data_IF_106386172770
#
_entry.id   IF_106386172770
#
_cell.length_a   1.000
_cell.length_b   1.000
_cell.length_c   1.000
_cell.angle_alpha   90.00
_cell.angle_beta   90.00
_cell.angle_gamma   90.00
#
_symmetry.space_group_name_H-M   'P 1'
#
loop_
_entity.id
_entity.type
_entity.pdbx_description
1 polymer ?
#
# COMPACT_ATOMS: atom_id res chain seq x y z
N UNK A 1 -44.91 -7.06 60.61
CA UNK A 1 -46.06 -6.54 60.01
C UNK A 1 -46.42 -5.31 60.21
N UNK A 2 -46.03 -4.43 58.90
CA UNK A 2 -47.03 -3.38 58.61
C UNK A 2 -46.64 -3.02 57.07
N UNK A 3 -47.72 -3.01 56.58
CA UNK A 3 -47.38 -2.14 55.26
C UNK A 3 -49.12 -1.42 54.86
N UNK A 4 -49.37 -0.55 53.87
CA UNK A 4 -50.09 -0.13 52.98
C UNK A 4 -50.76 1.37 53.60
N UNK A 5 -50.87 1.85 52.11
CA UNK A 5 -50.67 2.22 51.47
C UNK A 5 -51.17 3.69 51.31
N UNK A 6 -50.45 4.22 50.12
CA UNK A 6 -50.66 5.86 49.16
C UNK A 6 -52.11 5.97 49.22
N UNK A 7 -52.30 7.50 48.97
CA UNK A 7 -53.42 8.14 48.51
C UNK A 7 -52.65 9.58 48.05
N UNK A 8 -52.82 9.74 46.52
CA UNK A 8 -52.31 10.87 46.13
C UNK A 8 -52.96 12.30 46.85
N UNK A 9 -52.94 13.50 47.04
CA UNK A 9 -53.65 14.75 46.52
C UNK A 9 -52.73 15.72 46.44
N UNK A 10 -52.00 16.36 45.32
CA UNK A 10 -51.56 17.45 45.28
C UNK A 10 -52.37 18.92 45.98
N UNK A 11 -52.77 19.28 46.88
CA UNK A 11 -53.14 20.19 48.03
C UNK A 11 -52.36 21.55 47.19
N UNK A 12 -53.50 22.53 46.37
CA UNK A 12 -52.63 24.03 46.22
C UNK A 12 -52.65 24.74 47.36
N UNK A 13 -51.44 25.19 47.48
CA UNK A 13 -50.98 26.01 48.80
C UNK A 13 -50.26 27.46 48.50
N UNK A 14 -51.28 28.68 48.04
CA UNK A 14 -51.00 29.72 48.39
C UNK A 14 -49.70 30.77 48.40
N UNK A 15 -50.20 31.59 47.88
CA UNK A 15 -48.44 32.38 47.88
C UNK A 15 -48.71 33.17 49.16
N UNK A 16 -47.44 33.43 49.86
CA UNK A 16 -47.40 34.82 50.87
C UNK A 16 -46.99 35.73 50.11
N UNK A 17 -47.93 36.90 50.88
CA UNK A 17 -47.20 38.22 50.23
C UNK A 17 -45.80 38.91 50.75
N UNK A 18 -45.38 39.26 49.87
CA UNK A 18 -43.72 40.02 50.37
C UNK A 18 -44.18 41.51 50.67
N UNK A 19 -44.37 41.88 51.81
CA UNK A 19 -43.80 43.62 51.91
C UNK A 19 -42.75 44.00 52.60
N UNK A 20 -42.16 44.85 52.08
CA UNK A 20 -41.29 45.91 52.34
C UNK A 20 -39.90 45.49 52.98
N UNK A 21 -38.90 45.72 52.10
CA UNK A 21 -37.21 45.96 51.98
C UNK A 21 -36.95 47.44 52.65
N UNK A 22 -36.25 47.06 53.47
CA UNK A 22 -34.71 47.91 52.70
C UNK A 22 -33.21 47.27 52.64
N UNK A 23 -32.60 46.79 51.48
CA UNK A 23 -31.29 46.08 51.46
C UNK A 23 -31.06 46.47 50.56
N UNK A 24 -31.51 47.11 49.40
CA UNK A 24 -31.50 47.17 48.00
C UNK A 24 -30.02 47.91 47.96
N UNK A 25 -29.51 49.12 48.54
CA UNK A 25 -28.01 49.61 48.37
C UNK A 25 -27.10 48.90 48.37
N UNK A 26 -26.76 47.90 49.55
CA UNK A 26 -25.43 47.36 50.10
C UNK A 26 -24.88 45.44 48.72
N UNK A 27 -26.95 45.01 48.23
CA UNK A 27 -26.47 44.30 47.56
C UNK A 27 -26.05 45.01 45.86
N UNK A 28 -26.59 46.03 45.56
CA UNK A 28 -26.02 46.61 44.20
C UNK A 28 -24.58 47.23 44.02
N UNK A 29 -23.98 47.41 45.32
CA UNK A 29 -23.19 47.97 44.93
C UNK A 29 -21.84 47.22 45.66
N UNK A 30 -22.22 45.56 46.01
CA UNK A 30 -21.20 44.68 46.04
C UNK A 30 -21.26 44.26 44.59
N UNK A 31 -22.51 44.08 44.24
CA UNK A 31 -22.26 43.20 42.21
C UNK A 31 -21.82 44.42 41.35
N UNK A 32 -21.92 45.48 41.47
CA UNK A 32 -21.15 46.92 40.82
C UNK A 32 -19.84 46.14 40.81
N UNK A 33 -19.17 46.30 41.89
CA UNK A 33 -17.82 45.69 42.52
C UNK A 33 -17.55 44.27 41.56
N UNK A 34 -17.99 43.82 42.06
CA UNK A 34 -17.56 42.39 41.47
C UNK A 34 -17.83 41.62 40.46
N UNK A 35 -19.00 42.90 39.43
CA UNK A 35 -18.85 42.48 38.23
C UNK A 35 -17.56 43.64 37.71
N UNK A 36 -17.57 44.76 37.95
CA UNK A 36 -16.32 45.22 37.59
C UNK A 36 -14.69 44.22 37.75
N UNK A 37 -14.46 43.71 38.71
CA UNK A 37 -13.63 42.61 38.79
C UNK A 37 -13.55 41.31 38.15
N UNK A 38 -15.05 40.34 38.32
CA UNK A 38 -14.90 39.59 37.49
C UNK A 38 -14.92 39.20 35.97
N UNK A 39 -15.75 40.17 35.25
CA UNK A 39 -15.75 41.04 34.00
C UNK A 39 -14.23 41.03 33.51
N UNK A 40 -13.03 41.48 33.79
CA UNK A 40 -11.63 41.66 33.06
C UNK A 40 -11.16 39.75 33.52
N UNK A 41 -11.43 39.59 34.09
CA UNK A 41 -11.25 38.10 34.58
C UNK A 41 -11.81 36.61 33.55
N UNK A 42 -12.70 37.25 32.92
CA UNK A 42 -13.87 36.23 32.26
C UNK A 42 -13.33 36.65 30.98
N UNK A 43 -13.29 38.11 30.81
CA UNK A 43 -12.45 38.48 29.30
C UNK A 43 -11.08 37.76 28.90
N UNK A 44 -10.03 37.67 29.73
CA UNK A 44 -8.95 37.51 29.80
C UNK A 44 -8.89 35.47 29.40
N UNK A 45 -9.90 35.13 30.45
CA UNK A 45 -9.86 33.25 30.34
C UNK A 45 -10.78 33.09 28.96
N UNK A 46 -11.46 33.93 28.29
CA UNK A 46 -11.81 33.81 27.07
C UNK A 46 -10.99 34.20 26.05
N UNK A 47 -10.25 34.92 25.97
CA UNK A 47 -9.17 35.48 25.36
C UNK A 47 -8.29 34.41 24.85
N UNK A 48 -7.89 33.81 26.24
CA UNK A 48 -6.73 33.27 26.01
C UNK A 48 -7.53 31.92 25.41
N UNK A 49 -8.73 30.98 25.99
CA UNK A 49 -8.91 30.39 25.31
C UNK A 49 -9.26 30.10 23.62
N UNK A 50 -9.99 31.54 23.13
CA UNK A 50 -9.72 31.73 21.87
C UNK A 50 -8.75 31.68 21.36
N UNK A 51 -7.38 32.13 21.95
CA UNK A 51 -5.92 31.75 21.10
C UNK A 51 -5.58 30.84 21.22
N UNK A 52 -5.70 29.44 22.21
CA UNK A 52 -5.46 28.10 21.84
C UNK A 52 -5.83 27.40 20.67
N UNK A 53 -7.51 27.90 20.81
CA UNK A 53 -8.02 27.03 19.95
C UNK A 53 -8.26 27.54 18.76
N UNK A 54 -7.32 28.93 18.14
CA UNK A 54 -7.06 29.22 16.98
C UNK A 54 -6.06 28.76 16.08
N UNK A 55 -4.65 28.76 17.63
CA UNK A 55 -3.45 28.22 17.27
C UNK A 55 -3.42 26.56 17.27
N UNK A 56 -4.77 25.95 17.65
CA UNK A 56 -4.73 24.29 17.51
C UNK A 56 -5.04 24.25 15.97
N UNK A 57 -6.21 25.19 15.78
CA UNK A 57 -6.41 25.27 13.91
C UNK A 57 -5.82 25.39 13.30
N UNK A 58 -4.85 26.42 13.85
CA UNK A 58 -3.81 26.70 12.80
C UNK A 58 -2.94 25.78 12.75
N UNK A 59 -2.38 24.80 13.71
CA UNK A 59 -1.77 23.62 13.43
C UNK A 59 -2.43 22.40 12.66
N UNK A 60 -3.73 22.23 12.89
CA UNK A 60 -4.23 21.14 12.52
C UNK A 60 -4.36 21.60 10.69
N UNK A 61 -5.14 22.91 9.99
CA UNK A 61 -4.89 23.18 8.99
C UNK A 61 -3.79 23.16 8.21
N UNK A 62 -2.46 23.39 8.87
CA UNK A 62 -1.20 23.73 8.19
C UNK A 62 -0.32 21.94 7.95
N UNK A 63 -1.14 21.50 8.92
CA UNK A 63 -0.55 19.55 8.62
C UNK A 63 -1.71 19.37 7.98
N UNK A 64 -2.70 19.58 7.85
CA UNK A 64 -3.61 19.23 6.87
C UNK A 64 -3.38 19.39 5.40
N UNK A 65 -3.20 20.81 5.10
CA UNK A 65 -2.74 21.87 3.96
C UNK A 65 -1.21 20.53 2.98
N UNK A 66 -0.10 20.32 4.35
CA UNK A 66 0.79 19.38 3.72
C UNK A 66 0.42 18.51 3.40
N UNK A 67 -0.92 17.34 4.09
CA UNK A 67 -0.83 16.16 3.87
C UNK A 67 -1.53 16.28 2.32
N UNK A 68 -2.85 16.79 2.69
CA UNK A 68 -3.12 17.26 1.02
C UNK A 68 -2.39 17.89 -0.26
N UNK A 69 -1.26 18.60 0.35
CA UNK A 69 -0.68 19.01 -0.91
C UNK A 69 0.34 17.95 -1.29
N UNK A 70 0.71 16.98 -0.37
CA UNK A 70 1.81 15.78 -0.94
C UNK A 70 0.80 14.96 -1.35
N UNK A 71 -0.64 14.22 -0.65
CA UNK A 71 -1.53 13.43 -1.56
C UNK A 71 -1.69 14.03 -3.01
N UNK A 72 -1.91 15.37 -3.23
CA UNK A 72 -1.79 16.19 -4.34
C UNK A 72 -0.81 16.02 -5.25
N UNK A 73 0.20 16.11 -5.18
CA UNK A 73 1.35 15.89 -5.86
C UNK A 73 1.53 14.52 -6.42
N UNK A 74 1.54 13.40 -5.21
CA UNK A 74 1.50 11.84 -5.63
C UNK A 74 0.29 11.64 -6.27
N UNK A 75 -0.92 11.90 -6.27
CA UNK A 75 -1.79 12.03 -7.01
C UNK A 75 -1.67 12.50 -8.74
N UNK A 76 -1.29 13.97 -8.77
CA UNK A 76 -0.72 14.47 -9.75
C UNK A 76 0.09 13.35 -10.50
N UNK A 77 1.26 12.99 -9.79
CA UNK A 77 2.16 12.11 -10.70
C UNK A 77 2.03 10.97 -10.85
N UNK A 78 0.88 10.08 -10.15
CA UNK A 78 0.37 8.93 -10.54
C UNK A 78 -0.71 9.07 -11.49
N UNK A 79 -1.57 10.11 -11.77
CA UNK A 79 -2.67 10.68 -12.48
C UNK A 79 -1.59 11.28 -13.87
N UNK A 80 -0.82 11.46 -13.80
CA UNK A 80 0.45 11.57 -15.31
C UNK A 80 0.75 10.55 -15.44
N UNK A 81 1.62 9.14 -14.52
CA UNK A 81 2.14 8.11 -15.09
C UNK A 81 1.17 7.15 -15.80
N UNK A 82 -0.23 6.95 -15.05
CA UNK A 82 -1.23 6.07 -15.60
C UNK A 82 -1.96 6.68 -16.63
N UNK A 83 -1.73 5.65 -17.80
CA UNK A 83 -2.28 5.65 -19.03
C UNK A 83 -4.42 5.56 -18.40
N UNK A 84 -5.29 6.08 -18.47
CA UNK A 84 -6.48 6.32 -18.34
C UNK A 84 -7.35 4.70 -18.92
N UNK A 85 -6.49 4.27 -19.60
CA UNK A 85 -7.03 2.62 -20.13
C UNK A 85 -6.83 1.39 -19.52
N UNK A 86 -5.54 1.93 -17.92
CA UNK A 86 -5.53 0.85 -17.48
C UNK A 86 -6.44 1.00 -16.25
N UNK A 87 -7.30 -0.33 -15.69
CA UNK A 87 -8.08 -0.13 -14.30
C UNK A 87 -6.91 -0.28 -13.04
N UNK A 88 -6.68 0.83 -12.20
CA UNK A 88 -6.09 0.43 -11.20
C UNK A 88 -6.36 -0.31 -10.17
N UNK A 89 -7.64 -0.39 -9.58
CA UNK A 89 -8.52 -0.82 -8.75
C UNK A 89 -8.74 -2.64 -8.63
N UNK A 90 -9.02 -3.15 -9.65
CA UNK A 90 -9.25 -4.55 -9.82
C UNK A 90 -7.79 -4.76 -10.11
N UNK A 91 -6.91 -4.57 -11.50
CA UNK A 91 -5.24 -4.74 -10.97
C UNK A 91 -4.26 -4.77 -10.34
N UNK A 92 -4.18 -3.57 -9.92
CA UNK A 92 -3.85 -3.83 -8.31
C UNK A 92 -4.12 -4.79 -7.30
N UNK A 93 -5.08 -5.01 -7.21
CA UNK A 93 -5.45 -6.19 -6.05
C UNK A 93 -4.53 -7.39 -6.50
N UNK A 94 -4.61 -7.73 -8.10
CA UNK A 94 -3.73 -8.79 -8.44
C UNK A 94 -2.57 -8.98 -8.44
N UNK A 95 -1.52 -7.26 -7.84
CA UNK A 95 -0.74 -7.42 -8.27
C UNK A 95 -0.49 -7.49 -6.35
N UNK A 96 -0.99 -7.50 -5.66
CA UNK A 96 -1.25 -7.49 -4.06
C UNK A 96 -0.96 -8.84 -3.92
N UNK A 97 -2.37 -9.69 -3.93
CA UNK A 97 -2.44 -11.02 -4.60
C UNK A 97 -1.29 -11.82 -5.01
N UNK A 98 -0.80 -11.39 -5.91
CA UNK A 98 0.86 -12.40 -6.55
C UNK A 98 1.67 -11.90 -5.22
N UNK A 99 1.93 -10.82 -5.19
CA UNK A 99 2.44 -10.76 -3.88
C UNK A 99 2.61 -11.81 -2.60
N UNK A 100 1.64 -11.08 -2.29
CA UNK A 100 0.64 -12.21 -0.87
C UNK A 100 0.93 -13.89 -1.26
N UNK A 101 0.68 -14.28 -2.15
CA UNK A 101 0.93 -15.45 -2.65
C UNK A 101 2.60 -16.27 -3.01
N UNK A 102 3.84 -14.81 -3.25
CA UNK A 102 5.07 -15.29 -3.20
C UNK A 102 5.41 -15.49 -1.87
N UNK A 103 4.73 -14.88 -0.71
CA UNK A 103 4.99 -14.73 1.01
C UNK A 103 4.52 -16.20 1.13
N UNK A 104 3.17 -16.71 0.69
CA UNK A 104 2.60 -18.02 0.73
C UNK A 104 3.69 -19.20 0.85
N UNK A 105 4.21 -19.01 -0.24
CA UNK A 105 5.39 -19.75 -1.30
C UNK A 105 5.96 -20.36 -0.30
N UNK A 106 6.94 -18.78 -0.05
CA UNK A 106 8.32 -18.68 0.82
C UNK A 106 7.60 -19.17 2.22
N UNK A 107 6.34 -19.24 2.94
CA UNK A 107 6.52 -19.47 4.18
C UNK A 107 7.63 -20.78 5.05
N UNK A 108 7.87 -21.69 4.10
CA UNK A 108 8.57 -22.69 4.92
C UNK A 108 10.17 -22.46 4.44
N UNK A 109 10.65 -21.29 3.83
CA UNK A 109 12.07 -21.77 2.79
C UNK A 109 13.21 -20.59 4.11
N UNK A 110 13.93 -20.40 3.80
CA UNK A 110 15.16 -19.79 4.51
C UNK A 110 14.67 -18.06 4.49
N UNK A 111 15.46 -17.27 5.36
CA UNK A 111 15.02 -15.62 5.52
C UNK A 111 14.96 -15.20 3.50
N UNK A 112 16.59 -15.93 3.16
CA UNK A 112 16.20 -15.12 1.54
C UNK A 112 15.18 -15.35 0.78
N UNK A 113 14.83 -16.31 0.72
CA UNK A 113 13.72 -16.84 -0.34
C UNK A 113 12.66 -16.10 0.74
N UNK A 114 12.48 -15.94 1.48
CA UNK A 114 10.95 -15.24 2.40
C UNK A 114 10.82 -14.06 1.92
N UNK A 115 12.13 -13.23 1.85
CA UNK A 115 12.19 -11.42 1.39
C UNK A 115 12.30 -11.63 0.15
N UNK A 116 12.80 -12.46 -1.09
CA UNK A 116 12.61 -12.39 -2.33
C UNK A 116 11.67 -12.69 -3.30
N UNK A 117 10.93 -13.53 -2.33
CA UNK A 117 9.82 -14.47 -3.25
C UNK A 117 8.96 -13.86 -3.24
N UNK A 118 8.36 -13.03 -2.34
CA UNK A 118 7.19 -12.19 -2.56
C UNK A 118 7.74 -10.80 -3.08
N UNK A 119 9.17 -10.16 -3.17
CA UNK A 119 8.84 -8.99 -4.26
C UNK A 119 8.77 -9.71 -6.10
N UNK A 120 9.74 -10.91 -6.07
CA UNK A 120 9.82 -11.45 -7.06
C UNK A 120 8.36 -11.66 -7.96
N UNK A 121 7.06 -12.37 -7.54
CA UNK A 121 6.17 -12.51 -7.42
C UNK A 121 5.27 -11.26 -7.93
N UNK A 122 5.60 -10.34 -6.86
CA UNK A 122 5.06 -9.12 -6.96
C UNK A 122 5.33 -7.98 -7.89
N UNK A 123 6.23 -7.60 -8.62
CA UNK A 123 7.37 -7.39 -9.75
C UNK A 123 6.77 -8.31 -10.96
N UNK A 124 6.29 -9.19 -10.96
CA UNK A 124 6.36 -10.53 -12.28
C UNK A 124 4.03 -10.01 -12.69
N UNK A 125 3.67 -10.01 -11.11
CA UNK A 125 2.24 -9.84 -11.60
C UNK A 125 1.71 -8.41 -11.91
N UNK A 126 3.08 -7.18 -11.16
CA UNK A 126 2.86 -6.17 -11.23
C UNK A 126 3.18 -5.70 -13.20
N UNK A 127 3.94 -6.36 -13.74
CA UNK A 127 4.25 -6.17 -15.07
C UNK A 127 3.44 -6.80 -16.02
N UNK A 128 2.35 -8.01 -15.73
CA UNK A 128 1.53 -8.67 -16.15
C UNK A 128 0.26 -8.16 -16.39
N UNK A 129 -0.31 -7.21 -14.53
CA UNK A 129 -1.38 -6.80 -14.79
C UNK A 129 -1.52 -5.38 -14.92
N UNK A 130 -0.28 -4.62 -14.75
CA UNK A 130 -0.16 -3.20 -14.90
C UNK A 130 0.88 -2.76 -16.09
N UNK A 131 0.99 -3.76 -17.37
CA UNK A 131 2.10 -3.53 -18.04
C UNK A 131 2.68 -2.14 -18.68
N UNK A 132 1.96 -1.01 -18.92
CA UNK A 132 2.26 0.51 -18.90
C UNK A 132 2.57 1.31 -17.90
N UNK A 133 1.78 1.19 -16.80
CA UNK A 133 2.12 1.78 -15.17
C UNK A 133 3.78 1.28 -15.24
N UNK A 134 4.08 -0.09 -15.68
CA UNK A 134 5.36 -0.53 -15.13
C UNK A 134 6.31 -0.25 -16.17
N UNK A 135 6.05 -0.26 -17.32
CA UNK A 135 7.20 0.49 -18.54
C UNK A 135 7.65 1.62 -18.08
N UNK A 136 6.41 2.83 -17.61
CA UNK A 136 6.80 4.05 -17.45
C UNK A 136 7.43 4.53 -15.98
N UNK A 137 6.76 3.53 -14.91
CA UNK A 137 7.62 4.00 -13.87
C UNK A 137 8.80 3.44 -13.99
N UNK A 138 9.30 2.56 -14.36
CA UNK A 138 10.46 1.78 -14.88
C UNK A 138 11.38 2.83 -15.42
N UNK A 139 11.03 3.56 -16.60
CA UNK A 139 11.43 4.38 -17.48
C UNK A 139 12.19 5.34 -16.74
N UNK A 140 10.82 6.10 -15.83
CA UNK A 140 11.40 7.03 -14.94
C UNK A 140 12.22 6.82 -14.03
N UNK A 141 12.34 5.51 -13.36
CA UNK A 141 13.59 4.95 -12.03
C UNK A 141 15.11 5.08 -13.55
N UNK A 142 14.97 4.67 -13.95
CA UNK A 142 15.98 4.42 -14.86
C UNK A 142 16.49 5.52 -15.78
N UNK A 143 15.92 6.78 -15.95
CA UNK A 143 16.16 8.60 -16.28
C UNK A 143 16.38 8.84 -14.95
N UNK A 144 15.91 8.62 -13.77
CA UNK A 144 16.76 9.13 -12.65
C UNK A 144 17.72 8.81 -11.96
N UNK A 145 18.09 7.52 -12.15
CA UNK A 145 18.97 6.84 -12.08
C UNK A 145 20.18 6.90 -12.91
N UNK A 146 20.04 6.76 -14.38
CA UNK A 146 21.18 7.75 -14.79
C UNK A 146 21.59 8.55 -14.85
N UNK A 147 20.87 9.85 -14.55
CA UNK A 147 21.17 11.28 -13.82
C UNK A 147 22.07 11.37 -12.76
N UNK A 148 21.33 10.51 -11.77
CA UNK A 148 22.05 10.86 -10.74
C UNK A 148 22.97 9.87 -10.39
N UNK A 149 23.06 8.48 -10.53
CA UNK A 149 24.09 7.55 -10.05
C UNK A 149 24.61 6.68 -11.79
N UNK A 150 25.08 7.35 -12.58
CA UNK A 150 26.19 6.61 -13.47
C UNK A 150 26.64 5.68 -13.63
N UNK A 151 26.84 4.87 -12.46
CA UNK A 151 28.13 4.04 -11.94
C UNK A 151 26.98 2.91 -11.69
N UNK A 152 26.00 2.66 -11.15
CA UNK A 152 24.88 1.92 -11.09
C UNK A 152 24.32 1.39 -12.27
N UNK A 153 24.02 2.63 -13.05
CA UNK A 153 23.19 2.31 -14.68
C UNK A 153 24.31 1.31 -15.45
N UNK A 154 25.67 1.91 -14.93
CA UNK A 154 26.34 1.00 -16.24
C UNK A 154 26.87 -0.47 -15.81
N UNK A 155 26.41 -1.12 -14.41
CA UNK A 155 26.83 -1.88 -13.76
C UNK A 155 25.54 -2.50 -14.09
N UNK A 156 24.41 -2.63 -14.24
CA UNK A 156 23.02 -2.95 -14.26
C UNK A 156 22.83 -3.38 -15.97
N UNK A 157 23.24 -2.36 -16.66
CA UNK A 157 23.59 -2.95 -18.41
C UNK A 157 24.84 -4.19 -18.32
N UNK A 158 25.87 -3.71 -18.09
CA UNK A 158 27.00 -5.03 -17.61
C UNK A 158 26.25 -6.25 -17.51
N UNK A 159 25.59 -6.83 -16.50
CA UNK A 159 24.87 -7.53 -15.84
C UNK A 159 23.89 -8.17 -16.84
N UNK A 160 22.94 -7.21 -17.80
CA UNK A 160 22.10 -7.37 -18.93
C UNK A 160 22.73 -7.81 -19.87
N UNK A 161 23.70 -7.62 -20.42
CA UNK A 161 24.31 -7.64 -21.72
C UNK A 161 25.23 -9.38 -21.43
N UNK A 162 25.35 -9.98 -20.13
CA UNK A 162 26.53 -10.94 -19.92
C UNK A 162 24.83 -11.75 -19.81
N UNK A 163 24.00 -11.65 -19.42
CA UNK A 163 22.27 -12.64 -19.17
C UNK A 163 22.21 -12.39 -20.36
N UNK A 164 22.07 -11.80 -21.68
CA UNK A 164 21.74 -11.82 -22.60
C UNK A 164 22.58 -13.03 -23.61
N UNK A 165 23.87 -12.81 -23.77
CA UNK A 165 25.13 -13.39 -24.02
C UNK A 165 24.70 -15.03 -23.62
N UNK A 166 25.10 -15.07 -21.96
CA UNK A 166 24.31 -16.80 -22.17
C UNK A 166 23.45 -17.17 -21.81
N UNK A 167 22.08 -16.38 -22.26
CA UNK A 167 21.40 -16.88 -22.70
C UNK A 167 21.22 -17.16 -24.28
N UNK A 168 21.78 -16.60 -24.81
CA UNK A 168 22.72 -16.86 -26.45
C UNK A 168 23.35 -18.11 -26.94
N UNK A 169 24.52 -18.54 -25.85
CA UNK A 169 25.07 -19.58 -25.53
C UNK A 169 24.28 -20.43 -24.91
N UNK A 170 23.54 -20.72 -24.49
CA UNK A 170 22.20 -21.54 -23.80
C UNK A 170 21.35 -21.62 -24.95
N UNK A 171 21.20 -21.57 -25.65
CA UNK A 171 20.07 -21.54 -27.02
C UNK A 171 21.05 -22.25 -28.03
N UNK A 172 22.07 -21.76 -28.42
CA UNK A 172 22.96 -22.98 -29.20
C UNK A 172 23.50 -23.73 -28.89
N UNK A 173 23.54 -24.22 -27.25
CA UNK A 173 23.94 -25.02 -26.71
C UNK A 173 22.51 -26.16 -26.70
N UNK A 174 21.58 -25.96 -26.34
CA UNK A 174 20.07 -26.56 -26.78
C UNK A 174 19.89 -27.01 -27.88
N UNK A 175 20.69 -26.15 -29.36
CA UNK A 175 20.43 -26.63 -30.14
C UNK A 175 21.44 -27.90 -31.04
N UNK A 176 22.73 -27.97 -29.75
CA UNK A 176 23.91 -28.67 -30.18
C UNK A 176 23.66 -29.68 -29.37
N UNK A 177 22.63 -29.64 -28.05
CA UNK A 177 22.47 -31.00 -27.37
C UNK A 177 21.51 -32.03 -28.54
N UNK A 178 20.68 -31.04 -29.43
CA UNK A 178 19.89 -32.19 -30.54
C UNK A 178 20.28 -32.66 -31.16
N UNK A 179 21.55 -32.56 -31.60
CA UNK A 179 22.41 -32.90 -32.67
C UNK A 179 23.36 -34.08 -31.96
N UNK A 180 23.84 -33.58 -31.18
CA UNK A 180 24.34 -35.22 -30.31
C UNK A 180 23.61 -35.85 -29.45
N UNK A 181 22.91 -35.67 -29.28
CA UNK A 181 21.51 -36.96 -28.69
C UNK A 181 21.12 -37.56 -29.59
N UNK A 182 20.87 -37.07 -30.94
CA UNK A 182 21.04 -38.17 -32.23
C UNK A 182 22.09 -38.83 -32.81
N UNK A 183 23.35 -38.29 -32.66
CA UNK A 183 24.19 -39.47 -32.76
C UNK A 183 24.45 -40.50 -31.86
N UNK A 184 24.05 -39.95 -30.58
CA UNK A 184 24.24 -40.65 -29.20
C UNK A 184 23.16 -42.01 -29.66
N UNK A 185 21.80 -41.80 -30.34
CA UNK A 185 21.24 -42.74 -29.77
C UNK A 185 21.07 -43.81 -31.44
N UNK A 186 21.77 -42.98 -32.36
CA UNK A 186 22.33 -43.97 -33.41
C UNK A 186 23.50 -44.80 -33.15
N UNK A 187 24.44 -44.44 -32.63
CA UNK A 187 25.24 -45.04 -32.05
C UNK A 187 24.51 -46.37 -31.03
N UNK A 188 23.73 -45.94 -30.11
CA UNK A 188 22.94 -47.29 -29.25
C UNK A 188 22.34 -48.16 -30.12
N UNK A 189 21.25 -47.70 -30.99
CA UNK A 189 21.23 -48.06 -32.06
C UNK A 189 21.56 -49.51 -32.83
N UNK A 190 23.05 -48.61 -33.72
CA UNK A 190 24.21 -49.63 -33.97
C UNK A 190 24.79 -50.60 -33.26
N UNK A 191 24.80 -50.27 -31.50
CA UNK A 191 25.60 -51.25 -30.98
C UNK A 191 24.95 -52.25 -31.05
N UNK A 192 23.40 -52.33 -30.15
CA UNK A 192 22.55 -53.28 -30.50
C UNK A 192 22.29 -53.77 -31.66
N UNK A 193 22.14 -53.32 -32.43
CA UNK A 193 22.05 -53.73 -34.08
C UNK A 193 23.24 -54.89 -33.85
N UNK A 194 24.65 -54.18 -33.85
CA UNK A 194 26.18 -55.14 -33.64
C UNK A 194 25.80 -56.38 -32.83
N UNK A 195 25.45 -56.21 -31.73
CA UNK A 195 24.95 -57.34 -30.64
C UNK A 195 24.05 -58.27 -30.89
N UNK A 196 22.76 -58.20 -31.43
CA UNK A 196 22.02 -58.76 -32.02
C UNK A 196 21.88 -59.14 -32.86
N UNK A 197 22.79 -58.58 -34.02
CA UNK A 197 22.50 -59.03 -34.94
C UNK A 197 21.07 -58.64 -35.80
N UNK A 198 20.33 -57.93 -35.48
CA UNK A 198 19.08 -57.49 -35.94
C UNK A 198 18.82 -55.67 -36.68
N UNK A 199 18.73 -56.07 -37.92
CA UNK A 199 18.59 -54.87 -38.75
C UNK A 199 17.64 -53.56 -38.24
N UNK A 200 17.35 -52.48 -37.18
CA UNK A 200 16.48 -51.74 -36.68
C UNK A 200 15.71 -51.00 -37.46
N UNK A 201 16.39 -51.03 -38.72
CA UNK A 201 15.62 -49.86 -39.90
C UNK A 201 14.98 -50.27 -40.91
N UNK A 202 14.24 -51.77 -40.74
CA UNK A 202 13.26 -52.20 -41.81
C UNK A 202 11.96 -51.95 -40.82
N UNK A 203 11.53 -50.82 -42.02
CA UNK A 203 9.85 -50.39 -41.65
C UNK A 203 9.28 -51.82 -41.89
N UNK A 204 8.66 -52.55 -41.19
CA UNK A 204 7.81 -53.01 -41.34
C UNK A 204 6.09 -52.55 -42.09
N UNK A 205 6.11 -52.20 -43.04
CA UNK A 205 5.07 -51.91 -44.06
C UNK A 205 3.93 -52.69 -43.96
N UNK A 206 3.37 -52.88 -42.80
CA UNK A 206 1.79 -53.38 -42.90
C UNK A 206 1.25 -53.31 -43.94
N UNK A 207 1.02 -53.45 -44.43
CA UNK A 207 -0.44 -53.15 -45.55
C UNK A 207 -0.91 -54.48 -45.18
N UNK A 208 -2.38 -54.48 -44.10
CA UNK A 208 -3.44 -55.01 -44.77
C UNK A 208 -4.61 -55.17 -43.30
#
# INVERSE_FOLDING_TARGET
MADKRSFYSRATVAEPVIDTEPQLPKLAASEQTAESFLAPHIRSAREELESYFEKSKQLYISQSDKYYSTEREVTSTLSSLHDKRETLFPNGLYVLTGFLFGSVVARKRGLFVKTISPVAFGLTSFKIFLPNTFDLTFGFVHQKERENLPDVYNKQVEIINKAEELMNKSSQLAQEQEKSFWSYFQNGKKFVADWTGLNVDQVVSGKK
#
